data_IF_006708078410
#
_entry.id   IF_006708078410
#
_cell.length_a   1.000
_cell.length_b   1.000
_cell.length_c   1.000
_cell.angle_alpha   90.00
_cell.angle_beta   90.00
_cell.angle_gamma   90.00
#
_symmetry.space_group_name_H-M   'P 1'
#
loop_
_entity.id
_entity.type
_entity.pdbx_description
1 polymer ?
#
# COMPACT_ATOMS: atom_id res chain seq x y z
N UNK A 1 -42.36 6.67 1.95
CA UNK A 1 -41.31 6.70 3.45
C UNK A 1 -40.65 5.04 3.36
N UNK A 2 -39.50 5.72 2.90
CA UNK A 2 -38.57 3.78 2.86
C UNK A 2 -38.06 3.55 4.49
N UNK A 3 -38.89 2.40 4.84
CA UNK A 3 -38.40 1.75 6.02
C UNK A 3 -37.24 1.18 5.93
N UNK A 4 -36.23 1.94 6.04
CA UNK A 4 -34.86 1.32 6.15
C UNK A 4 -34.58 0.04 7.28
N UNK A 5 -35.22 0.27 8.30
CA UNK A 5 -35.10 -0.99 9.60
C UNK A 5 -35.44 -2.18 9.05
N UNK A 6 -36.45 -2.37 7.98
CA UNK A 6 -36.71 -3.04 7.65
C UNK A 6 -35.75 -4.59 6.71
N UNK A 7 -34.93 -3.70 6.01
CA UNK A 7 -34.02 -4.24 5.35
C UNK A 7 -32.60 -4.60 5.73
N UNK A 8 -32.20 -4.40 7.24
CA UNK A 8 -31.07 -4.43 7.79
C UNK A 8 -30.48 -5.56 7.98
N UNK A 9 -30.82 -6.70 7.94
CA UNK A 9 -30.48 -7.86 7.41
C UNK A 9 -29.99 -7.91 6.36
N UNK A 10 -30.65 -7.49 5.37
CA UNK A 10 -29.53 -7.29 3.71
C UNK A 10 -28.77 -6.16 3.82
N UNK A 11 -28.72 -5.35 4.22
CA UNK A 11 -27.40 -4.34 4.65
C UNK A 11 -26.56 -5.51 5.11
N UNK A 12 -26.79 -6.14 6.37
CA UNK A 12 -25.85 -6.31 6.94
C UNK A 12 -24.74 -7.69 6.00
N UNK A 13 -26.13 -8.67 5.02
CA UNK A 13 -25.47 -9.60 4.23
C UNK A 13 -24.41 -9.04 3.25
N UNK A 14 -25.37 -8.22 2.92
CA UNK A 14 -24.07 -7.58 1.91
C UNK A 14 -22.68 -7.10 2.32
N UNK A 15 -23.02 -6.31 3.46
CA UNK A 15 -21.59 -5.61 4.07
C UNK A 15 -20.95 -6.92 4.44
N UNK A 16 -21.37 -7.93 5.10
CA UNK A 16 -20.48 -9.32 5.26
C UNK A 16 -19.88 -9.57 4.21
N UNK A 17 -20.54 -10.07 3.12
CA UNK A 17 -20.13 -10.64 1.97
C UNK A 17 -18.36 -9.93 1.57
N UNK A 18 -19.08 -8.61 1.48
CA UNK A 18 -17.92 -7.77 0.79
C UNK A 18 -16.68 -8.16 2.23
N UNK A 19 -17.08 -7.62 3.38
CA UNK A 19 -15.79 -8.10 4.52
C UNK A 19 -15.44 -9.21 3.89
N UNK A 20 -15.86 -10.62 4.40
CA UNK A 20 -15.75 -12.13 4.01
C UNK A 20 -14.74 -11.75 2.60
N UNK A 21 -15.29 -11.53 1.66
CA UNK A 21 -14.47 -11.18 0.14
C UNK A 21 -12.74 -10.74 0.58
N UNK A 22 -13.18 -9.53 1.02
CA UNK A 22 -12.18 -8.72 1.59
C UNK A 22 -10.99 -9.25 2.28
N UNK A 23 -11.31 -9.97 3.41
CA UNK A 23 -10.57 -10.52 4.07
C UNK A 23 -9.78 -11.85 2.92
N UNK A 24 -10.32 -12.38 2.36
CA UNK A 24 -9.81 -13.81 1.89
C UNK A 24 -9.39 -13.44 1.11
N UNK A 25 -9.67 -12.24 0.26
CA UNK A 25 -8.34 -11.58 -0.33
C UNK A 25 -7.28 -11.31 0.44
N UNK A 26 -7.18 -10.22 1.34
CA UNK A 26 -5.55 -9.95 2.40
C UNK A 26 -5.16 -11.25 2.52
N UNK A 27 -5.79 -12.25 2.83
CA UNK A 27 -5.44 -13.68 3.62
C UNK A 27 -4.53 -14.61 2.36
N UNK A 28 -5.49 -14.61 1.40
CA UNK A 28 -4.61 -15.17 0.02
C UNK A 28 -3.22 -14.54 -0.96
N UNK A 29 -4.16 -13.31 -0.84
CA UNK A 29 -2.62 -12.54 -1.79
C UNK A 29 -1.65 -11.36 -0.79
N UNK A 30 -2.19 -11.34 0.47
CA UNK A 30 -1.26 -10.60 1.26
C UNK A 30 -1.31 -9.43 0.60
N UNK A 31 -1.24 -8.47 2.10
CA UNK A 31 -1.26 -6.86 2.15
C UNK A 31 0.32 -6.51 1.16
N UNK A 32 0.43 -5.52 0.30
CA UNK A 32 2.31 -5.17 0.26
C UNK A 32 2.28 -3.30 0.45
N UNK A 33 2.75 -3.22 1.70
CA UNK A 33 2.74 -1.96 2.43
C UNK A 33 3.75 -1.33 1.66
N UNK A 34 3.23 -0.08 1.80
CA UNK A 34 4.45 1.40 0.96
C UNK A 34 5.81 1.00 1.58
N UNK A 35 6.74 1.68 0.97
CA UNK A 35 8.28 2.15 0.98
C UNK A 35 8.19 2.40 2.58
N UNK A 36 7.36 3.38 2.71
CA UNK A 36 7.46 4.19 4.44
C UNK A 36 7.87 3.16 5.32
N UNK A 37 6.44 1.74 5.11
CA UNK A 37 6.69 0.87 6.45
C UNK A 37 7.66 -0.35 5.77
N UNK A 38 8.20 -0.47 5.38
CA UNK A 38 9.05 -1.55 4.79
C UNK A 38 10.56 -1.42 4.58
N UNK A 39 10.73 0.01 4.22
CA UNK A 39 11.88 0.08 3.57
C UNK A 39 11.91 0.17 2.13
N UNK A 40 13.01 0.46 1.22
CA UNK A 40 13.20 0.47 -0.17
C UNK A 40 13.23 1.87 -0.86
N UNK A 41 13.01 1.48 -2.03
CA UNK A 41 13.38 2.51 -2.98
C UNK A 41 12.23 2.37 -3.90
N UNK A 42 11.56 3.56 -4.25
CA UNK A 42 10.46 3.68 -5.41
C UNK A 42 10.89 4.56 -6.38
N UNK A 43 11.01 4.23 -7.33
CA UNK A 43 11.35 4.84 -8.86
C UNK A 43 10.46 4.92 -9.79
N UNK A 44 9.60 6.39 -10.10
CA UNK A 44 8.99 6.33 -11.48
C UNK A 44 9.85 6.99 -12.35
N UNK A 45 9.77 6.18 -13.44
CA UNK A 45 10.53 6.02 -14.58
C UNK A 45 9.23 6.62 -15.89
N UNK A 46 9.51 8.00 -17.01
CA UNK A 46 8.81 7.98 -17.95
C UNK A 46 10.18 7.52 -18.86
N UNK A 47 9.88 6.72 -20.24
CA UNK A 47 9.74 6.50 -21.26
C UNK A 47 9.82 7.57 -22.32
N UNK A 48 10.36 7.86 -23.68
CA UNK A 48 10.07 8.46 -24.60
C UNK A 48 9.06 7.44 -25.82
N UNK A 49 8.80 6.61 -25.33
CA UNK A 49 8.85 5.44 -26.15
C UNK A 49 8.51 4.08 -25.48
N UNK A 50 6.95 3.74 -25.70
CA UNK A 50 6.64 2.12 -25.08
C UNK A 50 7.64 1.47 -24.76
N UNK A 51 7.75 1.39 -23.49
CA UNK A 51 9.51 -0.61 -22.97
C UNK A 51 8.47 -1.12 -22.90
N UNK A 52 8.78 -2.51 -22.90
CA UNK A 52 7.63 -3.73 -22.77
C UNK A 52 8.30 -3.88 -21.18
N UNK A 53 7.45 -4.62 -19.98
CA UNK A 53 7.67 -4.63 -18.87
C UNK A 53 8.82 -5.73 -18.77
N UNK A 54 9.23 -6.56 -19.57
CA UNK A 54 9.68 -8.12 -19.81
C UNK A 54 11.45 -7.30 -20.04
N UNK A 55 11.52 -5.75 -20.37
CA UNK A 55 12.98 -5.53 -20.38
C UNK A 55 13.19 -4.57 -19.16
N UNK A 56 12.68 -4.71 -18.52
CA UNK A 56 12.73 -3.60 -17.02
C UNK A 56 12.81 -4.94 -15.90
N UNK A 57 12.02 -6.02 -16.09
CA UNK A 57 12.34 -7.13 -15.57
C UNK A 57 13.46 -7.60 -15.67
N UNK A 58 13.93 -8.17 -16.81
CA UNK A 58 15.35 -8.94 -17.35
C UNK A 58 16.62 -8.02 -17.28
N UNK A 59 16.31 -6.70 -17.20
CA UNK A 59 17.39 -5.91 -16.55
C UNK A 59 17.75 -5.77 -15.21
N UNK A 60 16.59 -5.84 -14.28
CA UNK A 60 16.72 -6.33 -12.97
C UNK A 60 17.39 -7.86 -12.74
N UNK A 61 16.90 -8.55 -13.47
CA UNK A 61 17.77 -9.73 -12.88
C UNK A 61 18.71 -9.81 -13.08
N UNK A 62 19.40 -8.94 -14.57
CA UNK A 62 21.04 -9.17 -14.88
C UNK A 62 21.53 -8.39 -14.06
N UNK A 63 21.10 -7.30 -12.79
CA UNK A 63 21.57 -6.39 -12.06
C UNK A 63 21.45 -6.99 -10.70
N UNK A 64 20.94 -8.08 -10.95
CA UNK A 64 20.44 -8.57 -9.19
C UNK A 64 19.92 -7.68 -8.23
N UNK A 65 18.92 -6.70 -9.05
CA UNK A 65 18.13 -5.70 -8.53
C UNK A 65 17.07 -6.30 -7.66
N UNK A 66 16.58 -6.64 -6.49
CA UNK A 66 15.46 -6.79 -5.67
C UNK A 66 14.26 -6.33 -6.04
N UNK A 67 13.55 -6.52 -7.36
CA UNK A 67 12.40 -5.84 -7.69
C UNK A 67 11.21 -6.45 -6.58
N UNK A 68 10.71 -5.27 -5.59
CA UNK A 68 9.54 -6.20 -5.01
C UNK A 68 7.90 -5.67 -5.98
N UNK A 69 7.78 -4.89 -6.71
CA UNK A 69 6.99 -4.76 -7.75
C UNK A 69 7.03 -3.98 -9.04
N UNK A 70 6.65 -3.38 -10.21
CA UNK A 70 6.44 -3.12 -11.39
C UNK A 70 5.05 -2.61 -11.47
N UNK A 71 4.86 -1.38 -11.77
CA UNK A 71 3.71 -0.83 -12.23
C UNK A 71 3.32 0.25 -13.48
N UNK A 72 3.13 -0.05 -14.26
CA UNK A 72 2.93 0.37 -15.09
C UNK A 72 1.37 1.69 -14.61
N UNK A 73 2.10 3.09 -14.97
CA UNK A 73 1.13 4.08 -14.26
C UNK A 73 0.77 5.30 -15.50
N UNK A 74 0.81 4.72 -16.42
CA UNK A 74 0.45 5.13 -17.82
C UNK A 74 1.46 4.98 -18.94
N UNK A 75 0.75 4.97 -20.23
CA UNK A 75 1.30 4.67 -21.75
C UNK A 75 2.94 4.44 -21.06
N UNK A 76 3.90 5.28 -21.12
CA UNK A 76 4.70 4.94 -21.10
C UNK A 76 5.61 5.40 -20.08
N UNK A 77 4.65 5.03 -18.44
CA UNK A 77 5.23 5.77 -17.33
C UNK A 77 5.27 4.32 -16.15
N UNK A 78 6.11 4.50 -15.52
CA UNK A 78 6.30 2.96 -15.10
C UNK A 78 7.26 2.94 -13.07
N UNK A 79 6.07 2.80 -11.98
CA UNK A 79 6.85 2.79 -11.03
C UNK A 79 7.38 1.55 -10.60
N UNK A 80 8.38 1.52 -10.35
CA UNK A 80 9.15 0.35 -9.39
C UNK A 80 9.51 0.40 -8.14
N UNK A 81 9.32 -0.77 -7.27
CA UNK A 81 9.55 -0.54 -6.10
C UNK A 81 10.14 -1.92 -5.92
N UNK A 82 11.45 -0.81 -5.08
CA UNK A 82 12.85 -2.28 -5.40
C UNK A 82 13.05 -2.35 -3.67
N UNK A 83 13.39 -3.55 -3.08
CA UNK A 83 13.57 -3.51 -1.85
C UNK A 83 14.64 -3.36 -1.38
N UNK A 84 14.93 -2.53 0.26
CA UNK A 84 15.87 -1.99 0.91
C UNK A 84 17.52 -2.14 0.29
N UNK A 85 17.72 -3.70 0.06
CA UNK A 85 18.41 -4.75 -0.40
C UNK A 85 19.11 -3.81 -1.56
N UNK A 86 19.05 -3.68 -2.35
CA UNK A 86 19.02 -2.91 -3.68
C UNK A 86 18.61 -1.38 -4.12
N UNK A 87 19.23 -0.91 -3.00
CA UNK A 87 18.78 0.65 -3.02
C UNK A 87 20.12 1.89 -3.67
N UNK A 88 21.36 0.69 -3.20
CA UNK A 88 22.18 1.55 -4.01
C UNK A 88 22.79 0.80 -5.48
N UNK A 89 21.53 0.56 -6.17
CA UNK A 89 22.12 -0.07 -7.86
C UNK A 89 21.45 0.80 -8.80
N UNK A 90 20.48 1.88 -8.17
CA UNK A 90 19.70 2.37 -8.99
C UNK A 90 20.15 3.12 -10.37
N UNK A 91 21.45 3.73 -9.90
CA UNK A 91 21.92 4.30 -10.96
C UNK A 91 22.26 3.76 -12.33
N UNK A 92 23.42 2.29 -12.29
CA UNK A 92 23.12 1.28 -13.15
C UNK A 92 22.15 1.09 -13.86
N UNK A 93 21.05 1.04 -13.00
CA UNK A 93 19.63 -0.07 -13.83
C UNK A 93 18.68 1.18 -14.58
N UNK A 94 18.89 2.38 -14.46
CA UNK A 94 18.37 3.35 -15.34
C UNK A 94 19.37 3.48 -16.80
N UNK A 95 20.64 3.40 -16.98
CA UNK A 95 21.44 3.12 -18.24
C UNK A 95 21.02 2.23 -18.56
N UNK A 96 21.08 0.67 -18.17
CA UNK A 96 21.04 0.11 -18.87
C UNK A 96 19.31 -0.16 -19.49
N UNK A 97 18.96 0.24 -18.58
CA UNK A 97 17.30 0.03 -19.48
C UNK A 97 17.10 0.88 -20.91
N UNK A 98 17.99 1.86 -20.71
CA UNK A 98 17.97 3.09 -22.21
C UNK A 98 18.76 2.28 -23.11
N UNK A 99 20.00 1.64 -22.48
CA UNK A 99 20.55 1.00 -23.88
C UNK A 99 19.44 -0.68 -24.37
N UNK A 100 19.12 -1.07 -23.70
CA UNK A 100 18.29 -2.39 -23.61
C UNK A 100 17.06 -1.76 -25.24
N UNK A 101 16.30 -1.01 -23.99
CA UNK A 101 14.71 -0.15 -24.98
C UNK A 101 15.29 0.74 -26.12
N UNK A 102 16.84 1.28 -26.07
CA UNK A 102 17.04 2.15 -27.07
C UNK A 102 15.78 3.78 -26.72
N UNK A 103 15.44 3.79 -26.33
CA UNK A 103 14.51 4.42 -25.25
C UNK A 103 15.16 5.45 -24.21
N UNK A 104 14.81 7.31 -24.09
CA UNK A 104 15.78 7.56 -22.77
C UNK A 104 14.75 7.53 -21.76
N UNK A 105 15.30 7.29 -20.37
CA UNK A 105 14.74 7.55 -19.04
C UNK A 105 14.83 8.35 -18.55
N UNK A 106 13.34 9.36 -18.31
CA UNK A 106 13.53 10.47 -17.19
C UNK A 106 12.91 9.77 -15.54
N UNK A 107 13.96 10.14 -14.96
CA UNK A 107 13.56 10.03 -13.15
C UNK A 107 12.26 10.95 -13.45
N UNK A 108 11.07 10.62 -12.95
CA UNK A 108 10.01 11.61 -12.51
C UNK A 108 10.13 11.56 -10.81
N UNK A 109 10.31 10.85 -10.42
CA UNK A 109 10.51 10.50 -8.65
C UNK A 109 11.50 9.51 -8.07
N UNK A 110 12.28 9.80 -7.67
CA UNK A 110 13.53 8.89 -7.07
C UNK A 110 12.93 8.99 -4.96
N UNK A 111 12.52 8.30 -4.39
CA UNK A 111 12.08 8.16 -3.12
C UNK A 111 13.13 6.57 -2.11
N UNK A 112 13.64 7.44 -1.52
CA UNK A 112 14.31 5.85 -0.67
C UNK A 112 14.22 6.18 1.01
N UNK A 113 13.74 5.12 1.35
CA UNK A 113 13.65 4.78 2.85
C UNK A 113 14.13 4.13 3.26
N UNK A 114 15.11 4.23 4.81
CA UNK A 114 16.10 3.29 4.89
C UNK A 114 14.81 1.76 5.64
N UNK A 115 15.61 0.79 5.38
CA UNK A 115 14.87 -0.24 6.55
C UNK A 115 13.95 -0.25 8.26
N UNK A 116 15.28 0.74 8.76
CA UNK A 116 15.11 1.07 10.49
C UNK A 116 14.21 1.57 10.18
N UNK A 117 13.94 3.01 9.87
CA UNK A 117 13.50 4.14 9.36
C UNK A 117 11.31 3.88 9.02
N UNK A 118 11.27 2.79 8.16
CA UNK A 118 9.99 1.98 7.99
C UNK A 118 9.62 1.53 9.23
N UNK A 119 10.22 0.45 9.65
CA UNK A 119 9.49 -0.45 10.45
C UNK A 119 9.43 0.57 11.69
N UNK A 120 10.11 1.39 12.21
CA UNK A 120 9.98 2.44 13.21
C UNK A 120 8.82 3.19 12.99
N UNK A 121 8.84 4.12 11.95
CA UNK A 121 7.53 4.06 11.37
C UNK A 121 5.56 3.48 11.25
N UNK A 122 6.47 2.58 11.40
CA UNK A 122 4.61 1.09 11.16
C UNK A 122 4.76 1.15 12.77
N UNK A 123 5.43 0.50 13.92
CA UNK A 123 5.76 0.38 15.04
C UNK A 123 4.62 1.83 15.61
N UNK A 124 5.34 3.44 15.33
CA UNK A 124 4.50 4.31 15.68
C UNK A 124 3.07 4.05 15.41
N UNK A 125 2.76 3.90 13.94
CA UNK A 125 1.38 3.94 13.55
C UNK A 125 0.43 3.57 14.45
N UNK A 126 0.85 2.02 14.76
CA UNK A 126 0.01 0.87 15.31
C UNK A 126 -0.18 1.66 16.60
N UNK A 127 0.87 1.95 17.43
CA UNK A 127 0.40 2.74 18.97
C UNK A 127 -0.60 3.66 18.55
N UNK A 128 -0.15 4.75 17.62
CA UNK A 128 -1.06 5.82 17.30
C UNK A 128 -2.73 5.01 17.10
N UNK A 129 -2.82 4.24 16.61
CA UNK A 129 -3.77 3.72 16.22
C UNK A 129 -4.57 3.14 17.40
N UNK A 130 -4.03 2.38 18.05
CA UNK A 130 -4.38 2.04 19.47
C UNK A 130 -4.84 2.65 20.54
N UNK A 131 -4.41 3.79 20.54
CA UNK A 131 -4.32 5.00 21.49
C UNK A 131 -6.02 5.60 20.93
N UNK A 132 -5.70 6.25 19.61
CA UNK A 132 -6.91 6.78 18.82
C UNK A 132 -8.00 6.20 19.31
N UNK A 133 -8.21 4.77 18.88
CA UNK A 133 -8.97 3.56 19.44
C UNK A 133 -9.60 3.93 20.90
N UNK A 134 -9.01 3.77 21.88
CA UNK A 134 -8.86 3.85 23.29
C UNK A 134 -9.34 5.50 23.98
N UNK A 135 -8.97 6.23 22.78
CA UNK A 135 -9.47 7.96 23.06
C UNK A 135 -10.97 7.98 22.77
N UNK A 136 -11.15 7.82 21.72
CA UNK A 136 -12.86 7.05 20.90
C UNK A 136 -13.42 6.57 21.63
N UNK A 137 -13.74 5.34 22.18
CA UNK A 137 -14.30 4.22 23.09
C UNK A 137 -14.42 5.26 24.71
N UNK A 138 -13.39 5.96 25.16
CA UNK A 138 -13.28 6.56 26.05
C UNK A 138 -14.51 7.68 26.19
N UNK A 139 -13.74 8.44 25.42
CA UNK A 139 -14.94 9.69 25.07
C UNK A 139 -16.65 9.42 24.79
N UNK A 140 -16.82 8.72 23.89
CA UNK A 140 -17.74 7.83 23.29
C UNK A 140 -18.37 7.67 24.32
N UNK A 141 -17.93 6.25 25.72
CA UNK A 141 -18.56 6.14 27.04
C UNK A 141 -18.74 6.69 27.79
N UNK A 142 -18.28 7.78 28.15
CA UNK A 142 -17.92 9.31 28.92
C UNK A 142 -19.28 10.26 28.28
N UNK A 143 -19.48 10.79 27.12
CA UNK A 143 -20.33 11.54 26.68
C UNK A 143 -22.09 10.59 26.37
N UNK A 144 -21.75 9.27 26.34
CA UNK A 144 -23.36 8.65 26.25
C UNK A 144 -23.65 8.19 27.68
N UNK A 145 -22.45 7.97 28.87
CA UNK A 145 -22.52 7.61 29.88
C UNK A 145 -22.68 5.93 29.79
N UNK A 146 -22.82 5.50 28.55
CA UNK A 146 -23.01 3.95 28.60
C UNK A 146 -22.13 3.48 27.73
N UNK A 147 -21.04 2.69 27.87
CA UNK A 147 -20.02 1.60 27.58
C UNK A 147 -20.50 0.86 25.96
N UNK A 148 -22.15 0.44 26.07
CA UNK A 148 -22.46 -0.09 25.15
C UNK A 148 -22.13 0.82 23.61
N UNK A 149 -22.36 1.90 23.73
CA UNK A 149 -22.38 3.17 22.39
C UNK A 149 -21.11 2.95 22.06
N UNK A 150 -19.84 3.29 23.14
CA UNK A 150 -18.00 3.02 22.84
C UNK A 150 -17.86 1.96 22.45
N UNK A 151 -18.31 0.67 22.37
CA UNK A 151 -18.49 -0.88 21.85
C UNK A 151 -18.62 -0.55 20.47
N UNK A 152 -20.58 -0.15 20.35
CA UNK A 152 -20.94 -0.26 18.92
C UNK A 152 -20.00 1.11 17.61
N UNK A 153 -19.56 2.27 18.16
CA UNK A 153 -18.66 3.44 17.45
C UNK A 153 -17.15 2.49 17.35
N UNK A 154 -16.79 1.15 17.82
CA UNK A 154 -15.51 1.03 17.35
C UNK A 154 -15.21 -0.18 16.78
N UNK A 155 -16.77 -0.76 16.53
CA UNK A 155 -16.88 -1.60 15.49
C UNK A 155 -17.38 -1.05 14.33
N UNK A 156 -18.32 -0.41 14.31
CA UNK A 156 -18.08 0.79 13.04
C UNK A 156 -17.31 1.46 12.45
N UNK A 157 -16.61 1.80 13.74
CA UNK A 157 -14.64 2.43 12.68
C UNK A 157 -14.33 1.06 12.38
N UNK A 158 -14.21 -0.29 12.62
CA UNK A 158 -13.43 -1.22 12.19
C UNK A 158 -14.02 -2.13 11.02
N UNK A 159 -15.60 -1.88 10.77
CA UNK A 159 -16.13 -2.68 9.52
C UNK A 159 -16.05 -1.27 8.37
N UNK A 160 -15.52 -0.08 8.46
CA UNK A 160 -15.78 0.90 7.31
C UNK A 160 -14.07 0.82 7.13
#
# INVERSE_FOLDING_TARGET
>A
MIRFSKYLWLYALISGLILVTGVYSIVRYGLRPSIDFTGGTLLEFSFDRPVPENILTDVARKQDLPIASILSSGSNTYLLRIKPEGSDNVAGFSQMVERESSSTATILRNETVGPVLGSELLGKAVVAAVLAIFCILAYVAYAFKNIKFGVSAIIALLHD
#
